data_IF_619768890594
#
_entry.id   IF_619768890594
#
_cell.length_a   1.000
_cell.length_b   1.000
_cell.length_c   1.000
_cell.angle_alpha   90.00
_cell.angle_beta   90.00
_cell.angle_gamma   90.00
#
_symmetry.space_group_name_H-M   'P 1'
#
loop_
_entity.id
_entity.type
_entity.pdbx_description
1 polymer ?
#
# COMPACT_ATOMS: atom_id res chain seq x y z
N UNK A 1 19.65 -20.87 12.56
CA UNK A 1 19.13 -20.39 11.19
C UNK A 1 18.25 -19.69 11.66
N UNK A 2 17.99 -18.14 11.40
CA UNK A 2 16.91 -17.83 11.36
C UNK A 2 15.95 -18.07 10.01
N UNK A 3 14.35 -17.89 10.32
CA UNK A 3 13.52 -18.28 9.80
C UNK A 3 13.43 -16.68 9.03
N UNK A 4 13.61 -16.64 7.82
CA UNK A 4 13.42 -15.60 7.23
C UNK A 4 11.93 -15.78 6.65
N UNK A 5 11.08 -14.41 6.74
CA UNK A 5 9.46 -14.43 6.62
C UNK A 5 9.78 -13.39 5.05
N UNK A 6 8.74 -13.32 4.01
CA UNK A 6 8.58 -12.47 3.37
C UNK A 6 7.35 -11.90 3.33
N UNK A 7 7.31 -10.44 3.11
CA UNK A 7 6.49 -9.27 3.07
C UNK A 7 6.25 -8.52 1.63
N UNK A 8 4.76 -8.84 1.09
CA UNK A 8 4.72 -8.31 -0.25
C UNK A 8 3.68 -6.41 0.28
N UNK A 9 5.01 -5.42 0.53
CA UNK A 9 3.84 -3.97 0.92
C UNK A 9 2.99 -3.56 0.03
N UNK A 10 2.30 -3.49 0.12
CA UNK A 10 1.44 -2.82 -0.79
C UNK A 10 0.79 -1.58 -0.89
N UNK A 11 0.87 -0.30 -1.55
CA UNK A 11 0.93 1.09 -1.30
C UNK A 11 -0.23 1.54 -2.66
N UNK A 12 -0.86 2.75 -2.83
CA UNK A 12 -1.05 3.82 -3.77
C UNK A 12 -0.51 4.44 -4.01
N UNK A 13 -0.17 4.91 -4.98
CA UNK A 13 1.06 6.17 -5.44
C UNK A 13 0.34 7.45 -5.87
N UNK A 14 0.69 8.37 -6.11
CA UNK A 14 0.44 9.93 -6.43
C UNK A 14 -0.60 10.19 -7.67
N UNK A 15 -0.43 8.90 -8.23
CA UNK A 15 -1.15 9.26 -9.76
C UNK A 15 -2.07 9.75 -9.75
N UNK A 16 -2.70 10.98 -10.67
CA UNK A 16 -4.04 11.36 -10.69
C UNK A 16 -4.52 10.89 -12.12
N UNK A 17 -6.31 11.52 -11.86
CA UNK A 17 -7.25 10.81 -11.32
C UNK A 17 -7.11 9.63 -10.27
N UNK A 18 -6.92 8.56 -10.50
CA UNK A 18 -6.57 7.19 -10.06
C UNK A 18 -5.17 6.87 -9.31
N UNK A 19 -4.90 6.67 -8.54
CA UNK A 19 -3.95 6.34 -7.80
C UNK A 19 -3.61 4.19 -8.48
N UNK A 20 -2.34 4.59 -8.59
CA UNK A 20 -2.13 2.98 -8.93
C UNK A 20 -1.42 2.46 -7.47
N UNK A 21 -1.73 1.29 -8.14
CA UNK A 21 -1.54 -0.03 -6.42
C UNK A 21 0.45 -0.29 -7.11
N UNK A 22 0.93 -0.20 -5.80
CA UNK A 22 2.52 -0.30 -6.05
C UNK A 22 2.53 -1.56 -5.13
N UNK A 23 3.62 -2.37 -5.16
CA UNK A 23 3.97 -3.11 -4.36
C UNK A 23 6.23 -3.43 -3.95
N UNK A 24 6.87 -3.92 -3.07
CA UNK A 24 7.64 -4.27 -3.48
C UNK A 24 7.54 -5.44 -1.86
N UNK A 25 9.12 -5.85 -2.08
CA UNK A 25 9.04 -7.31 -1.11
C UNK A 25 10.12 -7.37 -0.48
N UNK A 26 10.05 -7.77 0.71
CA UNK A 26 11.10 -7.55 1.91
C UNK A 26 10.90 -9.39 2.80
N UNK A 27 12.68 -9.07 2.94
CA UNK A 27 12.65 -10.62 3.22
C UNK A 27 12.98 -9.78 4.79
N UNK A 28 12.73 -10.58 6.20
CA UNK A 28 12.90 -10.14 7.21
C UNK A 28 12.99 -11.35 8.15
N UNK A 29 13.77 -11.33 9.28
CA UNK A 29 13.51 -12.45 10.42
C UNK A 29 12.34 -11.97 11.76
N UNK A 30 11.99 -10.36 11.29
CA UNK A 30 10.88 -9.95 12.41
C UNK A 30 9.55 -10.89 12.08
N UNK A 31 8.80 -10.87 13.37
CA UNK A 31 7.78 -11.65 13.49
C UNK A 31 6.65 -10.82 12.87
N UNK A 32 7.04 -9.48 12.82
CA UNK A 32 5.69 -8.72 12.23
C UNK A 32 6.32 -7.73 11.46
N UNK A 33 5.94 -7.22 9.86
CA UNK A 33 6.52 -6.71 9.35
C UNK A 33 6.51 -5.55 9.65
N UNK A 34 7.97 -5.09 9.42
CA UNK A 34 8.60 -3.60 10.12
C UNK A 34 7.82 -2.13 9.15
N UNK A 35 8.56 -1.02 9.66
CA UNK A 35 8.11 0.03 8.66
C UNK A 35 9.11 -0.12 7.80
N UNK A 36 8.85 0.49 6.43
CA UNK A 36 9.73 0.91 5.53
C UNK A 36 9.71 1.84 4.71
N UNK A 37 10.82 2.26 3.38
CA UNK A 37 10.51 3.00 2.71
C UNK A 37 10.89 3.11 1.62
N UNK A 38 10.00 4.00 0.88
CA UNK A 38 10.34 3.38 -0.75
C UNK A 38 10.88 5.02 -1.32
N UNK A 39 11.64 5.59 -2.61
CA UNK A 39 11.81 6.39 -3.20
C UNK A 39 10.18 7.02 -4.11
N UNK A 40 9.98 8.05 -3.33
CA UNK A 40 8.54 8.72 -3.84
C UNK A 40 8.57 9.56 -5.08
N UNK A 41 10.26 9.89 -5.82
CA UNK A 41 9.97 10.62 -6.89
C UNK A 41 9.29 9.26 -8.28
N UNK A 42 9.58 7.93 -8.26
CA UNK A 42 8.88 7.44 -9.24
C UNK A 42 7.57 7.44 -9.57
N UNK A 43 6.89 7.48 -8.15
CA UNK A 43 5.69 7.17 -8.05
C UNK A 43 4.67 8.22 -7.60
N UNK A 44 5.57 9.86 -8.19
CA UNK A 44 4.63 10.99 -7.87
C UNK A 44 4.11 11.61 -7.04
N UNK A 45 4.99 11.06 -5.70
CA UNK A 45 4.92 11.10 -4.07
C UNK A 45 5.83 11.92 -3.71
N UNK A 46 6.69 12.60 -4.27
CA UNK A 46 8.00 12.70 -3.70
C UNK A 46 8.77 14.03 -4.67
N UNK A 47 9.87 15.33 -4.67
CA UNK A 47 10.70 15.11 -5.43
C UNK A 47 11.52 14.77 -5.58
N UNK A 48 12.71 14.79 -6.65
CA UNK A 48 13.54 13.93 -6.36
C UNK A 48 14.97 14.59 -5.85
N UNK A 49 14.92 15.55 -5.06
CA UNK A 49 15.95 15.95 -3.99
C UNK A 49 15.74 15.65 -2.39
N UNK A 50 14.14 15.34 -2.53
CA UNK A 50 13.98 14.98 -0.96
C UNK A 50 12.72 13.75 -1.41
N UNK A 51 13.06 12.43 -1.82
CA UNK A 51 12.12 11.61 -2.27
C UNK A 51 11.80 10.47 -1.79
N UNK A 52 12.44 10.34 -0.21
CA UNK A 52 12.05 9.20 0.27
C UNK A 52 10.40 9.06 1.52
N UNK A 53 9.85 8.53 0.94
CA UNK A 53 8.83 8.44 1.50
C UNK A 53 8.31 6.88 2.86
N UNK A 54 7.70 6.78 3.38
CA UNK A 54 7.58 5.93 4.54
C UNK A 54 6.14 4.84 4.21
N UNK A 55 6.66 3.60 4.74
CA UNK A 55 5.33 3.03 4.29
C UNK A 55 4.96 2.16 5.73
N UNK A 56 4.40 2.42 6.39
CA UNK A 56 3.54 1.99 7.79
C UNK A 56 2.92 0.91 7.61
N UNK A 57 2.97 -0.12 7.93
CA UNK A 57 1.79 -1.39 7.75
C UNK A 57 0.50 -0.89 8.46
N UNK A 58 -0.37 -1.71 7.87
CA UNK A 58 -2.01 -1.12 8.48
C UNK A 58 -2.29 -2.75 9.09
N UNK A 59 -2.19 -3.54 7.75
CA UNK A 59 -3.08 -4.90 7.89
C UNK A 59 -2.15 -5.99 7.24
N UNK A 60 -2.38 -7.07 7.80
CA UNK A 60 -1.43 -8.11 7.20
C UNK A 60 -2.03 -9.22 6.76
N UNK A 61 -2.34 -9.86 5.34
CA UNK A 61 -3.00 -10.69 4.95
C UNK A 61 -2.11 -11.97 4.62
N UNK A 62 -2.29 -13.03 4.66
CA UNK A 62 -1.91 -14.61 4.56
C UNK A 62 -2.18 -14.60 3.23
N UNK A 63 -1.17 -15.26 2.35
CA UNK A 63 -0.99 -15.74 1.37
C UNK A 63 -0.32 -16.78 1.29
N UNK A 64 -0.93 -18.47 0.72
CA UNK A 64 -0.24 -19.10 1.27
C UNK A 64 -0.09 -19.85 -0.09
N UNK A 65 -0.17 -18.71 -1.31
CA UNK A 65 0.73 -18.94 -2.25
C UNK A 65 2.13 -18.42 -2.76
N UNK A 66 2.16 -17.18 -1.73
CA UNK A 66 3.45 -16.65 -1.91
C UNK A 66 3.78 -15.58 -1.01
N UNK A 67 4.37 -14.35 -1.06
CA UNK A 67 4.32 -13.13 0.18
C UNK A 67 3.08 -13.38 0.93
N UNK A 68 3.30 -12.89 2.08
CA UNK A 68 1.99 -12.20 3.22
C UNK A 68 1.76 -10.87 2.50
N UNK A 69 0.71 -10.21 2.23
CA UNK A 69 0.44 -9.23 1.85
C UNK A 69 0.55 -7.94 3.32
N UNK A 70 1.05 -6.91 2.74
CA UNK A 70 0.92 -5.83 3.97
C UNK A 70 0.17 -4.96 3.43
N UNK A 71 -0.52 -4.13 3.97
CA UNK A 71 -1.47 -3.00 3.45
C UNK A 71 -0.74 -1.77 4.24
N UNK A 72 -0.48 -1.26 3.44
CA UNK A 72 0.21 0.12 4.03
C UNK A 72 -0.36 1.28 3.58
N UNK A 73 0.31 2.60 4.70
CA UNK A 73 -0.27 4.09 4.21
C UNK A 73 1.11 4.91 4.11
N UNK A 74 0.93 5.93 3.17
CA UNK A 74 2.37 6.79 2.93
C UNK A 74 2.40 7.36 3.91
N UNK A 75 3.48 7.91 4.72
CA UNK A 75 3.99 9.06 4.94
C UNK A 75 4.94 9.34 4.91
N UNK A 76 5.43 10.64 4.81
CA UNK A 76 6.56 11.71 4.57
C UNK A 76 7.57 11.14 5.43
N UNK A 77 8.77 11.80 5.10
CA UNK A 77 10.21 11.01 5.46
C UNK A 77 10.03 12.08 7.31
N UNK A 78 9.38 12.89 7.27
CA UNK A 78 9.60 13.11 9.02
C UNK A 78 8.20 12.71 9.54
N UNK A 79 7.39 11.60 9.13
CA UNK A 79 6.44 11.40 9.62
C UNK A 79 5.05 11.85 9.54
N UNK A 80 4.90 12.48 8.90
CA UNK A 80 3.57 13.78 8.64
C UNK A 80 3.17 12.70 7.33
N UNK A 81 1.56 13.15 7.64
CA UNK A 81 0.90 12.39 6.83
C UNK A 81 1.23 12.54 5.17
N UNK A 82 1.36 11.92 4.21
CA UNK A 82 1.64 12.51 3.32
C UNK A 82 0.03 12.78 2.38
N UNK A 83 0.02 13.69 1.30
CA UNK A 83 -1.01 14.08 0.85
C UNK A 83 -1.97 12.95 0.15
N UNK A 84 -1.36 12.26 -0.37
CA UNK A 84 -1.65 11.40 -1.12
C UNK A 84 -2.17 10.23 -0.26
N UNK A 85 -2.24 9.70 0.87
CA UNK A 85 -2.48 9.19 1.96
C UNK A 85 -4.12 9.49 2.67
N UNK A 86 -5.31 8.83 1.55
CA UNK A 86 -6.41 8.73 1.76
C UNK A 86 -7.01 8.56 2.80
N UNK A 87 -6.54 7.33 3.29
CA UNK A 87 -6.95 6.25 4.30
C UNK A 87 -6.85 6.88 5.73
N UNK A 88 -5.55 7.79 5.85
CA UNK A 88 -5.45 8.73 7.45
C UNK A 88 -6.71 9.75 7.22
N UNK A 89 -7.08 10.31 6.07
CA UNK A 89 -8.08 11.34 6.15
C UNK A 89 -9.42 10.44 6.28
N UNK A 90 -9.90 9.47 5.78
CA UNK A 90 -11.14 8.67 6.01
C UNK A 90 -10.94 7.97 7.59
N UNK A 91 -9.89 7.91 7.93
CA UNK A 91 -10.14 7.19 9.63
C UNK A 91 -10.12 8.63 10.63
N UNK A 92 -9.94 9.76 9.70
CA UNK A 92 -10.66 10.99 10.87
C UNK A 92 -12.29 11.26 10.54
N UNK A 93 -12.74 10.67 9.82
CA UNK A 93 -14.60 10.67 9.49
C UNK A 93 -15.02 9.89 9.79
N UNK A 94 -14.68 8.52 9.58
CA UNK A 94 -15.23 7.09 9.67
C UNK A 94 -15.57 6.45 11.05
N UNK A 95 -16.08 6.03 11.86
CA UNK A 95 -16.92 5.95 12.85
C UNK A 95 -17.40 4.47 12.73
N UNK A 96 -17.61 3.90 13.47
CA UNK A 96 -18.35 2.09 13.63
C UNK A 96 -19.23 2.11 13.04
N UNK A 97 -20.07 3.08 12.79
CA UNK A 97 -22.01 3.45 12.69
C UNK A 97 -22.19 2.80 11.13
N UNK A 98 -20.43 3.32 10.60
CA UNK A 98 -20.36 3.34 9.05
C UNK A 98 -20.41 2.18 8.34
N UNK A 99 -21.42 1.19 7.36
CA UNK A 99 -21.26 0.41 7.21
C UNK A 99 -20.59 0.19 5.35
N UNK A 100 -19.89 0.06 5.02
CA UNK A 100 -19.61 -0.29 3.96
C UNK A 100 -19.47 -1.73 2.80
N UNK A 101 -19.92 -1.55 1.88
CA UNK A 101 -19.84 -3.05 1.16
C UNK A 101 -19.10 -2.45 -0.25
N UNK A 102 -18.78 -3.40 -1.01
CA UNK A 102 -18.31 -3.72 -2.13
C UNK A 102 -18.79 -4.78 -3.05
N UNK A 103 -19.39 -4.02 -4.01
CA UNK A 103 -19.83 -4.89 -5.57
C UNK A 103 -18.87 -4.83 -6.38
N UNK A 104 -17.86 -6.19 -6.85
CA UNK A 104 -17.69 -6.14 -8.03
C UNK A 104 -17.71 -6.25 -9.17
N UNK A 105 -18.25 -5.94 -10.13
CA UNK A 105 -18.82 -6.00 -11.18
C UNK A 105 -17.85 -6.15 -12.76
N UNK A 106 -17.78 -7.21 -13.48
CA UNK A 106 -17.27 -7.45 -14.56
C UNK A 106 -18.11 -7.78 -15.94
N UNK A 107 -17.66 -7.73 -17.05
CA UNK A 107 -18.64 -8.40 -18.17
C UNK A 107 -17.37 -9.55 -18.50
N UNK A 108 -17.65 -10.35 -19.25
CA UNK A 108 -16.57 -11.17 -19.94
C UNK A 108 -16.79 -10.77 -21.66
N UNK A 109 -15.53 -10.50 -21.73
CA UNK A 109 -15.86 -10.27 -23.42
C UNK A 109 -14.64 -10.95 -24.40
N UNK A 110 -15.12 -11.59 -25.28
CA UNK A 110 -14.26 -12.42 -26.39
C UNK A 110 -13.06 -11.77 -26.58
N UNK A 111 -12.21 -12.54 -26.62
CA UNK A 111 -10.68 -12.10 -26.74
C UNK A 111 -10.07 -11.71 -27.95
N UNK A 112 -10.98 -12.26 -28.80
CA UNK A 112 -10.67 -11.66 -30.43
C UNK A 112 -11.82 -10.28 -30.95
N UNK A 113 -13.07 -10.39 -30.52
CA UNK A 113 -13.89 -9.22 -31.29
C UNK A 113 -14.05 -8.35 -29.69
N UNK A 114 -13.67 -8.64 -28.64
CA UNK A 114 -13.87 -7.62 -27.41
C UNK A 114 -15.49 -7.82 -26.45
#
# INVERSE_FOLDING_TARGET
>A
MSDYKTYEYIWLDGYKPEANMRSKVKATDEDTPPDWSFDGSSTLQAEGGSSDCLLLPVQTYSNPNGHDFVLTQVHAADHTTHPSNFRAAAEEVVTDEWWFGFEQELFFTDPITG
#
